data_IF_792099359861
#
_entry.id   IF_792099359861
#
_cell.length_a   1.000
_cell.length_b   1.000
_cell.length_c   1.000
_cell.angle_alpha   90.00
_cell.angle_beta   90.00
_cell.angle_gamma   90.00
#
_symmetry.space_group_name_H-M   'P 1'
#
loop_
_entity.id
_entity.type
_entity.pdbx_description
1 polymer ?
#
# COMPACT_ATOMS: atom_id res chain seq x y z
N UNK A 1 -4.65 8.08 -14.56
CA UNK A 1 -4.37 9.31 -14.13
C UNK A 1 -3.95 9.79 -15.94
N UNK A 2 -4.73 9.97 -17.19
CA UNK A 2 -4.47 10.07 -18.46
C UNK A 2 -4.35 11.83 -18.87
N UNK A 3 -4.80 12.33 -17.83
CA UNK A 3 -4.48 13.58 -17.82
C UNK A 3 -3.46 14.58 -17.62
N UNK A 4 -2.61 13.60 -17.23
CA UNK A 4 -1.54 14.31 -16.49
C UNK A 4 -0.25 14.81 -17.21
N UNK A 5 0.03 16.38 -17.29
CA UNK A 5 0.91 17.00 -17.77
C UNK A 5 1.91 16.34 -18.10
N UNK A 6 2.89 15.92 -18.61
CA UNK A 6 4.54 15.31 -18.56
C UNK A 6 5.34 16.59 -18.92
N UNK A 7 4.76 17.50 -19.98
CA UNK A 7 6.25 18.40 -20.64
C UNK A 7 5.70 19.30 -21.60
N UNK A 8 5.53 20.12 -21.47
CA UNK A 8 5.33 21.76 -22.60
C UNK A 8 6.41 21.33 -23.72
N UNK A 9 6.14 21.23 -24.79
CA UNK A 9 7.03 21.35 -26.14
C UNK A 9 6.99 22.86 -27.15
N UNK A 10 7.98 23.55 -27.61
CA UNK A 10 8.03 24.61 -28.29
C UNK A 10 8.11 24.10 -29.75
N UNK A 11 7.66 25.36 -30.57
CA UNK A 11 7.71 25.12 -32.07
C UNK A 11 8.93 24.05 -32.55
N UNK A 12 8.59 22.96 -33.70
CA UNK A 12 9.98 21.72 -33.85
C UNK A 12 10.43 20.86 -32.78
N UNK A 13 10.22 21.12 -31.69
CA UNK A 13 10.40 20.43 -30.41
C UNK A 13 10.34 18.81 -30.76
N UNK A 14 10.67 17.96 -30.79
CA UNK A 14 10.63 16.19 -30.93
C UNK A 14 11.25 15.76 -29.72
N UNK A 15 10.38 14.83 -28.81
CA UNK A 15 10.43 14.13 -28.09
C UNK A 15 10.20 12.71 -27.98
N UNK A 16 10.82 11.92 -27.56
CA UNK A 16 11.46 10.58 -27.24
C UNK A 16 11.42 9.63 -26.09
N UNK A 17 11.00 9.44 -25.59
CA UNK A 17 10.95 8.65 -24.11
C UNK A 17 10.61 7.20 -24.39
N UNK A 18 11.32 6.57 -23.32
CA UNK A 18 10.97 4.90 -23.17
C UNK A 18 10.84 4.89 -21.51
N UNK A 19 10.04 4.19 -21.24
CA UNK A 19 9.87 4.09 -19.52
C UNK A 19 10.07 2.40 -19.35
N UNK A 20 10.07 1.85 -18.28
CA UNK A 20 10.25 1.11 -17.62
C UNK A 20 9.62 0.72 -16.55
N UNK A 21 8.71 0.17 -16.40
CA UNK A 21 7.29 0.16 -15.57
C UNK A 21 8.06 -1.88 -14.87
N UNK A 22 7.71 -1.91 -13.36
CA UNK A 22 8.29 -3.01 -12.73
C UNK A 22 6.74 -2.93 -11.77
N UNK A 23 7.02 -4.16 -11.12
CA UNK A 23 5.72 -4.56 -9.95
C UNK A 23 6.80 -4.47 -8.85
N UNK A 24 6.68 -4.47 -7.55
CA UNK A 24 7.59 -3.87 -6.21
C UNK A 24 6.67 -3.39 -5.58
N UNK A 25 7.35 -4.02 -3.88
CA UNK A 25 6.61 -3.05 -2.99
C UNK A 25 7.51 -1.79 -2.19
N UNK A 26 6.64 -1.11 -1.58
CA UNK A 26 6.93 0.32 -1.09
C UNK A 26 8.05 1.41 -1.98
N UNK A 27 8.95 1.84 -1.08
CA UNK A 27 9.44 2.75 -2.16
C UNK A 27 11.07 2.35 -2.50
N UNK A 28 11.78 2.58 -3.74
CA UNK A 28 12.78 1.76 -3.85
C UNK A 28 13.64 3.39 -4.49
N UNK A 29 15.01 3.26 -4.36
CA UNK A 29 15.80 4.60 -4.15
C UNK A 29 16.69 4.61 -5.51
N UNK A 30 16.66 5.43 -6.90
CA UNK A 30 17.26 5.68 -7.84
C UNK A 30 18.39 4.71 -7.81
N UNK A 31 19.23 4.72 -6.85
CA UNK A 31 20.74 4.39 -6.67
C UNK A 31 20.21 2.49 -7.19
N UNK A 32 19.63 1.83 -6.31
CA UNK A 32 18.83 0.61 -6.27
C UNK A 32 18.11 0.06 -7.15
N UNK A 33 17.69 1.69 -7.65
CA UNK A 33 16.90 0.74 -9.12
C UNK A 33 17.91 0.96 -10.77
N UNK A 34 19.30 1.17 -10.15
CA UNK A 34 19.79 1.34 -11.60
C UNK A 34 21.00 -0.46 -11.84
N UNK A 35 20.49 -0.90 -12.96
CA UNK A 35 20.99 -2.01 -13.16
C UNK A 35 22.74 -2.11 -13.20
N UNK A 36 23.40 -3.13 -12.95
CA UNK A 36 25.31 -2.99 -13.03
C UNK A 36 25.12 -3.32 -14.83
N UNK A 37 24.09 -3.46 -15.45
CA UNK A 37 24.96 -3.61 -16.83
C UNK A 37 23.96 -2.76 -17.45
N UNK A 38 23.61 -1.19 -17.17
CA UNK A 38 22.32 -0.13 -17.55
C UNK A 38 23.26 0.87 -18.97
N UNK A 39 22.10 0.86 -19.79
CA UNK A 39 22.99 1.25 -20.97
C UNK A 39 23.12 2.81 -20.63
N UNK A 40 23.81 3.49 -21.77
CA UNK A 40 24.30 4.51 -21.98
C UNK A 40 23.38 5.29 -22.36
N UNK A 41 22.89 6.75 -21.01
CA UNK A 41 21.50 7.26 -21.54
C UNK A 41 20.29 6.84 -20.61
N UNK A 42 20.56 5.72 -19.61
CA UNK A 42 19.30 5.52 -18.45
C UNK A 42 20.22 6.56 -17.43
N UNK A 43 18.74 6.86 -17.10
CA UNK A 43 18.23 7.80 -15.61
C UNK A 43 17.53 7.20 -14.87
N UNK A 44 18.17 6.36 -13.66
CA UNK A 44 17.59 5.84 -12.91
C UNK A 44 16.70 7.07 -12.15
N UNK A 45 14.98 6.78 -11.85
CA UNK A 45 15.03 7.47 -10.84
C UNK A 45 14.11 6.97 -9.55
N UNK A 46 13.59 7.09 -8.82
CA UNK A 46 12.88 6.54 -7.47
C UNK A 46 11.79 5.67 -7.46
N UNK A 47 11.33 4.46 -7.13
CA UNK A 47 10.10 3.76 -7.79
C UNK A 47 9.19 4.21 -6.29
N UNK A 48 8.16 4.58 -6.44
CA UNK A 48 7.03 4.50 -5.49
C UNK A 48 5.98 3.51 -5.84
N UNK A 49 6.48 1.83 -5.40
CA UNK A 49 5.36 1.46 -5.24
C UNK A 49 4.17 1.18 -5.01
N UNK A 50 3.91 1.89 -3.05
CA UNK A 50 3.22 1.89 -2.38
C UNK A 50 2.31 2.99 -2.85
N UNK A 51 0.81 2.30 -3.08
CA UNK A 51 -0.40 3.10 -3.47
C UNK A 51 -0.82 3.93 -2.25
N UNK A 52 -0.08 4.04 -1.05
CA UNK A 52 -0.87 4.77 0.29
C UNK A 52 0.35 5.90 0.25
N UNK A 53 -0.03 6.92 0.19
CA UNK A 53 0.84 7.79 0.49
C UNK A 53 0.70 8.98 1.83
N UNK A 54 0.18 8.67 2.89
CA UNK A 54 0.18 8.97 4.30
C UNK A 54 -1.16 7.84 4.68
N UNK A 55 -0.39 8.01 6.25
CA UNK A 55 -1.08 7.18 7.09
C UNK A 55 -0.79 8.34 8.49
N UNK A 56 -2.19 8.15 9.28
CA UNK A 56 -1.57 9.05 10.41
C UNK A 56 -2.59 8.22 11.45
N UNK A 57 -2.70 7.80 12.57
CA UNK A 57 -3.19 7.22 13.42
C UNK A 57 -3.26 8.05 14.99
N UNK A 58 -4.34 8.20 15.71
CA UNK A 58 -4.29 8.44 17.29
C UNK A 58 -5.22 7.43 18.01
N UNK A 59 -4.89 7.38 19.11
CA UNK A 59 -5.91 6.59 20.03
C UNK A 59 -6.06 6.89 21.15
N UNK A 60 -7.00 6.73 21.62
CA UNK A 60 -7.69 7.90 22.48
C UNK A 60 -8.80 6.69 23.65
N UNK A 61 -8.59 7.53 24.90
CA UNK A 61 -9.58 6.42 25.39
C UNK A 61 -10.68 6.93 25.82
N UNK A 62 -11.33 6.06 25.84
CA UNK A 62 -13.07 5.66 25.24
C UNK A 62 -13.79 5.07 26.07
N UNK A 63 -15.14 5.70 26.77
CA UNK A 63 -16.39 5.38 28.01
C UNK A 63 -17.06 4.56 27.28
N UNK A 64 -17.51 3.20 27.17
CA UNK A 64 -18.27 2.44 26.66
C UNK A 64 -19.36 1.99 27.93
N UNK A 65 -20.57 2.50 27.98
CA UNK A 65 -21.17 2.69 29.11
C UNK A 65 -20.58 2.88 30.90
N UNK A 66 -20.32 1.85 31.07
CA UNK A 66 -19.86 2.19 32.87
C UNK A 66 -18.00 1.94 32.90
N UNK A 67 -17.58 1.54 31.84
CA UNK A 67 -16.49 0.73 31.51
C UNK A 67 -15.84 1.92 30.80
N UNK A 68 -14.26 1.92 31.73
CA UNK A 68 -13.28 3.14 31.41
C UNK A 68 -12.29 2.54 30.69
N UNK A 69 -12.15 1.47 30.80
CA UNK A 69 -10.96 0.64 29.39
C UNK A 69 -10.88 0.31 28.32
N UNK A 70 -11.38 0.74 27.47
CA UNK A 70 -11.34 0.68 25.81
C UNK A 70 -10.58 2.39 25.52
N UNK A 71 -9.48 1.10 24.45
CA UNK A 71 -8.99 2.20 23.33
C UNK A 71 -9.85 2.69 22.07
N UNK A 72 -10.27 3.70 21.87
CA UNK A 72 -10.48 3.97 20.57
C UNK A 72 -9.31 4.48 19.66
N UNK A 73 -8.99 3.54 18.29
CA UNK A 73 -8.08 4.02 17.35
C UNK A 73 -8.83 4.74 16.18
N UNK A 74 -8.12 5.34 15.95
CA UNK A 74 -8.59 6.41 14.37
C UNK A 74 -7.59 6.21 13.65
N UNK A 75 -7.50 5.99 12.31
CA UNK A 75 -6.98 5.95 11.62
C UNK A 75 -7.59 6.74 10.29
N UNK A 76 -6.25 7.59 9.60
CA UNK A 76 -6.40 8.79 9.04
C UNK A 76 -5.88 8.00 7.40
N UNK A 77 -5.77 7.51 6.53
CA UNK A 77 -5.54 6.64 5.03
C UNK A 77 -6.12 7.71 4.07
N UNK A 78 -4.37 7.90 3.39
CA UNK A 78 -4.51 8.43 2.25
C UNK A 78 -3.64 7.92 0.97
N UNK A 79 -4.77 7.71 -0.20
CA UNK A 79 -4.47 6.34 -1.20
C UNK A 79 -4.25 7.71 -2.42
N UNK A 80 -3.24 7.25 -3.35
CA UNK A 80 -2.98 7.71 -4.64
C UNK A 80 -4.44 7.57 -5.86
N UNK A 81 -5.35 6.55 -5.10
CA UNK A 81 -6.69 6.40 -6.20
C UNK A 81 -6.26 4.80 -6.79
N UNK A 82 -5.02 4.07 -6.93
CA UNK A 82 -4.73 2.94 -7.99
C UNK A 82 -5.37 2.10 -6.34
N UNK A 83 -6.43 2.23 -5.51
CA UNK A 83 -6.66 1.46 -4.40
C UNK A 83 -7.14 2.31 -3.51
N UNK A 84 -8.50 1.70 -3.02
CA UNK A 84 -9.58 2.40 -1.87
C UNK A 84 -8.36 2.36 -0.57
N UNK A 85 -8.50 3.06 0.22
CA UNK A 85 -8.37 3.25 1.98
C UNK A 85 -8.72 2.16 2.26
N UNK A 86 -10.24 1.71 1.99
CA UNK A 86 -10.52 0.51 2.74
C UNK A 86 -9.96 -0.78 2.32
N UNK A 87 -9.43 -0.67 1.61
CA UNK A 87 -8.91 -2.30 0.68
C UNK A 87 -7.82 -1.90 1.13
N UNK A 88 -6.90 -1.32 1.29
CA UNK A 88 -5.54 -0.66 1.75
C UNK A 88 -5.58 -1.51 3.17
N UNK A 89 -6.49 -0.93 3.61
CA UNK A 89 -6.16 -1.32 5.21
C UNK A 89 -6.91 -3.08 4.83
N UNK A 90 -8.10 -3.36 4.54
CA UNK A 90 -7.97 -5.34 4.23
C UNK A 90 -6.92 -5.68 3.84
N UNK A 91 -6.44 -4.98 2.70
CA UNK A 91 -4.89 -5.68 2.70
C UNK A 91 -3.80 -6.32 3.53
N UNK A 92 -4.02 -5.00 4.50
CA UNK A 92 -2.69 -5.09 5.57
C UNK A 92 -3.06 -5.95 6.18
N UNK A 93 -4.28 -5.76 6.88
CA UNK A 93 -4.94 -6.94 7.86
C UNK A 93 -4.43 -8.46 7.22
N UNK A 94 -4.83 -8.96 6.07
CA UNK A 94 -4.85 -9.93 5.50
C UNK A 94 -3.02 -10.79 5.66
N UNK A 95 -1.93 -9.32 5.25
CA UNK A 95 -0.83 -9.82 5.14
C UNK A 95 -0.16 -9.88 6.85
N UNK A 96 -0.45 -9.02 7.27
CA UNK A 96 -0.33 -9.10 9.13
C UNK A 96 -1.03 -10.40 9.62
N UNK A 97 -2.42 -11.23 9.15
CA UNK A 97 -2.89 -12.52 9.63
C UNK A 97 -1.87 -13.27 9.17
N UNK A 98 -1.52 -13.23 8.11
CA UNK A 98 -0.27 -14.70 7.36
C UNK A 98 0.89 -14.27 7.63
N UNK A 99 1.51 -13.57 8.20
CA UNK A 99 2.42 -13.07 8.90
C UNK A 99 2.90 -13.61 10.52
N UNK A 100 1.13 -13.14 11.50
CA UNK A 100 1.16 -13.89 12.42
C UNK A 100 1.49 -15.61 12.04
N UNK A 101 0.26 -16.22 11.45
CA UNK A 101 0.21 -17.43 11.43
C UNK A 101 1.49 -18.67 11.68
N UNK A 102 2.58 -17.79 11.21
CA UNK A 102 3.79 -18.76 11.69
C UNK A 102 4.04 -19.33 12.69
N UNK A 103 3.39 -18.56 14.10
CA UNK A 103 3.35 -18.12 15.04
C UNK A 103 2.48 -19.04 15.35
N UNK A 104 1.88 -19.49 14.79
CA UNK A 104 0.34 -20.83 15.79
C UNK A 104 1.00 -21.90 15.47
N UNK A 105 0.58 -22.52 16.74
CA UNK A 105 1.79 -23.97 16.47
C UNK A 105 0.48 -25.01 16.63
N UNK A 106 -0.68 -24.78 16.60
CA UNK A 106 -1.72 -25.51 17.36
C UNK A 106 -3.04 -25.47 16.31
N UNK A 107 -3.51 -26.31 15.20
CA UNK A 107 -4.68 -25.48 15.08
C UNK A 107 -6.26 -24.81 15.25
N UNK A 108 -6.26 -24.16 14.46
CA UNK A 108 -7.17 -23.12 14.82
C UNK A 108 -8.80 -24.00 14.67
N UNK A 109 -9.85 -24.46 15.92
CA UNK A 109 -10.58 -24.66 15.93
C UNK A 109 -11.64 -24.30 15.06
N UNK A 110 -12.06 -25.33 14.04
CA UNK A 110 -12.65 -24.87 12.87
C UNK A 110 -14.58 -24.60 13.75
N UNK A 111 -14.39 -23.86 12.61
CA UNK A 111 -15.49 -23.23 13.09
C UNK A 111 -16.96 -24.20 13.13
N UNK A 112 -17.58 -24.49 13.44
CA UNK A 112 -18.70 -25.80 13.04
C UNK A 112 -19.86 -24.71 13.32
N UNK A 113 -19.90 -24.49 11.12
CA UNK A 113 -20.80 -23.28 10.94
C UNK A 113 -22.26 -24.27 11.68
N UNK A 114 -23.13 -23.73 12.36
CA UNK A 114 -24.41 -24.51 12.94
C UNK A 114 -25.37 -24.59 11.80
N UNK A 115 -26.01 -25.71 11.26
CA UNK A 115 -26.92 -25.60 10.12
C UNK A 115 -27.63 -24.61 10.29
N UNK A 116 -28.28 -24.05 9.54
CA UNK A 116 -29.23 -22.95 9.39
C UNK A 116 -30.08 -23.86 9.35
N UNK A 117 -31.18 -23.67 10.26
CA UNK A 117 -32.42 -24.84 10.48
C UNK A 117 -33.69 -23.68 9.15
N UNK A 118 -34.03 -24.56 8.25
CA UNK A 118 -35.08 -24.22 7.24
C UNK A 118 -36.27 -24.01 7.30
#
# INVERSE_FOLDING_TARGET
>A
NPDLVICTLDDGAKLRLELTVNVGKGYVPADRNRPEDAPIGLIAIDALYSPVKRVSYKVENTREGQVLDYDKLSLDVETNGALTPEDAIAYAARILQDQLQVFINFEEPSQVVAPQEA
#
